data_IF_039520076149
#
_entry.id   IF_039520076149
#
_cell.length_a   1.000
_cell.length_b   1.000
_cell.length_c   1.000
_cell.angle_alpha   90.00
_cell.angle_beta   90.00
_cell.angle_gamma   90.00
#
_symmetry.space_group_name_H-M   'P 1'
#
loop_
_entity.id
_entity.type
_entity.pdbx_description
1 polymer ?
#
# COMPACT_ATOMS: atom_id res chain seq x y z
N UNK A 1 20.48 -2.45 12.84
CA UNK A 1 19.33 -3.32 12.37
C UNK A 1 18.84 -3.24 11.95
N UNK A 2 17.74 -3.71 11.06
CA UNK A 2 17.12 -3.45 9.46
C UNK A 2 15.92 -3.31 9.87
N UNK A 3 15.17 -1.86 9.29
CA UNK A 3 13.94 -1.35 9.50
C UNK A 3 13.40 -2.28 8.99
N UNK A 4 11.80 -2.31 9.15
CA UNK A 4 10.73 -3.59 8.44
C UNK A 4 9.78 -2.35 7.52
N UNK A 5 8.97 -2.63 6.12
CA UNK A 5 8.69 -2.03 5.55
C UNK A 5 6.92 -2.73 6.01
N UNK A 6 5.62 -2.01 5.97
CA UNK A 6 4.32 -2.88 5.82
C UNK A 6 3.63 -1.99 4.70
N UNK A 7 3.33 -2.78 3.94
CA UNK A 7 2.39 -2.16 3.18
C UNK A 7 0.93 -2.17 3.29
N UNK A 8 -0.01 -1.15 4.01
CA UNK A 8 -1.10 -1.37 4.08
C UNK A 8 -2.41 -1.06 2.40
N UNK A 9 -3.20 -1.32 2.57
CA UNK A 9 -4.42 -0.54 2.01
C UNK A 9 -6.01 -0.30 2.65
N UNK A 10 -6.81 0.22 2.49
CA UNK A 10 -7.67 0.77 2.75
C UNK A 10 -8.62 0.79 1.80
N UNK A 11 -9.33 0.74 1.70
CA UNK A 11 -11.25 0.93 0.43
C UNK A 11 -11.82 1.94 1.11
N UNK A 12 -11.62 3.46 0.24
CA UNK A 12 -12.61 4.45 0.45
C UNK A 12 -13.06 5.41 -0.14
N UNK A 13 -14.43 5.76 0.31
CA UNK A 13 -15.30 6.62 -0.82
C UNK A 13 -14.61 8.17 -1.10
N UNK A 14 -13.56 8.73 -0.43
CA UNK A 14 -12.73 9.53 -0.39
C UNK A 14 -11.59 9.52 -1.16
N UNK A 15 -11.32 10.88 -1.82
CA UNK A 15 -10.23 10.31 -3.05
C UNK A 15 -8.85 11.11 -1.85
N UNK A 16 -8.11 9.77 -1.68
CA UNK A 16 -7.11 10.39 -0.51
C UNK A 16 -5.84 11.31 -0.83
N UNK A 17 -5.59 11.27 -2.10
CA UNK A 17 -4.34 12.29 -2.90
C UNK A 17 -5.33 13.42 -3.49
N UNK A 18 -6.72 14.30 -3.30
CA UNK A 18 -7.73 14.59 -4.00
C UNK A 18 -6.83 16.48 -3.56
N UNK A 19 -6.34 16.34 -2.13
CA UNK A 19 -5.80 17.66 -1.27
C UNK A 19 -4.59 17.97 -1.60
N UNK A 20 -3.61 16.73 -2.57
CA UNK A 20 -2.52 17.40 -3.22
C UNK A 20 -2.87 17.27 -4.83
N UNK A 21 -3.73 17.63 -5.28
CA UNK A 21 -3.77 17.82 -6.70
C UNK A 21 -4.40 16.51 -7.65
N UNK A 22 -3.96 15.21 -7.13
CA UNK A 22 -3.82 14.56 -7.62
C UNK A 22 -4.99 13.02 -7.99
N UNK A 23 -4.67 12.40 -9.03
CA UNK A 23 -6.05 11.77 -9.31
C UNK A 23 -5.86 10.28 -7.98
N UNK A 24 -6.88 10.21 -7.33
CA UNK A 24 -6.96 8.91 -7.14
C UNK A 24 -7.16 7.97 -7.38
N UNK A 25 -6.28 6.30 -7.49
CA UNK A 25 -6.61 5.21 -7.86
C UNK A 25 -7.70 4.30 -7.17
N UNK A 26 -8.38 3.94 -7.94
CA UNK A 26 -9.59 2.66 -7.34
C UNK A 26 -9.27 1.28 -7.19
N UNK A 27 -10.08 0.33 -6.67
CA UNK A 27 -9.94 -0.88 -7.10
C UNK A 27 -9.96 -1.30 -8.60
N UNK A 28 -10.71 -0.88 -8.77
CA UNK A 28 -10.87 -0.95 -10.03
C UNK A 28 -9.31 -0.93 -11.03
N UNK A 29 -9.02 0.41 -11.31
CA UNK A 29 -7.68 1.06 -11.79
C UNK A 29 -6.35 0.37 -11.22
N UNK A 30 -6.31 -0.39 -9.67
CA UNK A 30 -5.55 -1.12 -9.83
C UNK A 30 -5.95 -2.61 -10.14
N UNK A 31 -6.81 -3.35 -10.53
CA UNK A 31 -7.20 -4.71 -11.17
C UNK A 31 -6.60 -4.45 -12.71
N UNK A 32 -7.22 -3.44 -13.53
CA UNK A 32 -7.22 -3.16 -14.21
C UNK A 32 -5.44 -2.79 -15.18
N UNK A 33 -4.50 -2.16 -14.05
CA UNK A 33 -3.19 -1.84 -14.44
C UNK A 33 -2.73 -3.66 -14.19
N UNK A 34 -3.04 -4.62 -13.15
CA UNK A 34 -2.85 -5.75 -12.88
C UNK A 34 -3.16 -6.74 -13.88
N UNK A 35 -3.77 -6.23 -15.46
CA UNK A 35 -4.28 -7.04 -16.18
C UNK A 35 -5.56 -7.49 -16.01
N UNK A 36 -6.21 -6.97 -15.40
CA UNK A 36 -7.42 -7.84 -14.79
C UNK A 36 -7.48 -8.91 -13.79
N UNK A 37 -6.68 -8.96 -12.90
CA UNK A 37 -6.53 -9.93 -11.58
C UNK A 37 -6.06 -8.87 -10.37
N UNK A 38 -6.53 -9.70 -9.41
CA UNK A 38 -6.69 -9.62 -7.81
C UNK A 38 -5.18 -9.28 -7.84
N UNK A 39 -4.13 -10.55 -8.53
CA UNK A 39 -2.67 -10.22 -8.04
C UNK A 39 -1.64 -9.04 -9.09
N UNK A 40 -1.14 -8.34 -8.17
CA UNK A 40 -0.40 -7.65 -9.54
C UNK A 40 1.01 -7.20 -8.71
N UNK A 41 1.86 -6.63 -9.26
CA UNK A 41 2.81 -5.28 -8.82
C UNK A 41 2.94 -4.05 -8.38
N UNK A 42 3.15 -3.76 -7.48
CA UNK A 42 3.37 -2.33 -6.58
C UNK A 42 4.42 -1.53 -6.60
N UNK A 43 4.97 -1.02 -6.92
CA UNK A 43 6.42 -0.44 -6.95
C UNK A 43 6.06 0.74 -5.61
N UNK A 44 7.34 0.32 -4.25
CA UNK A 44 7.50 1.71 -3.54
C UNK A 44 7.87 2.63 -3.35
N UNK A 45 7.83 3.55 -2.76
CA UNK A 45 8.66 4.46 -2.56
C UNK A 45 10.78 4.68 -2.74
N UNK A 46 10.90 3.65 -2.75
CA UNK A 46 12.44 3.02 -2.48
C UNK A 46 12.64 2.21 -3.62
N UNK A 47 11.91 2.36 -4.76
CA UNK A 47 12.32 1.81 -6.60
C UNK A 47 12.16 0.32 -6.23
N UNK A 48 11.73 -0.56 -4.83
CA UNK A 48 11.33 -2.14 -5.15
C UNK A 48 9.74 -2.49 -5.81
N UNK A 49 9.67 -3.54 -6.55
CA UNK A 49 9.16 -4.10 -6.66
C UNK A 49 8.38 -5.17 -6.15
N UNK A 50 6.87 -5.17 -5.51
CA UNK A 50 6.38 -6.28 -4.66
C UNK A 50 5.19 -6.49 -5.15
N UNK A 51 5.20 -8.08 -5.53
CA UNK A 51 4.15 -8.48 -5.61
C UNK A 51 3.12 -8.60 -4.62
N UNK A 52 1.83 -8.22 -4.52
CA UNK A 52 0.57 -8.00 -3.56
C UNK A 52 -0.84 -8.74 -3.90
N UNK A 53 -1.54 -9.07 -2.96
CA UNK A 53 -3.03 -9.68 -3.50
C UNK A 53 -3.87 -8.63 -2.89
N UNK A 54 -4.85 -7.94 -3.76
CA UNK A 54 -6.00 -7.13 -3.68
C UNK A 54 -7.05 -8.05 -3.36
N UNK A 55 -7.21 -9.27 -3.19
CA UNK A 55 -8.19 -10.52 -3.11
C UNK A 55 -9.03 -10.18 -2.12
N UNK A 56 -8.59 -8.93 -0.66
CA UNK A 56 -9.55 -9.29 0.52
C UNK A 56 -10.16 -8.09 -0.27
N UNK A 57 -10.12 -7.09 -1.07
CA UNK A 57 -11.28 -6.19 -1.95
C UNK A 57 -12.41 -6.98 -2.66
N UNK A 58 -12.28 -7.94 -2.35
CA UNK A 58 -13.64 -8.57 -3.94
C UNK A 58 -14.56 -8.46 -3.39
N UNK A 59 -14.98 -7.87 -2.19
CA UNK A 59 -16.68 -8.00 -1.73
C UNK A 59 -16.82 -6.26 -1.89
N UNK A 60 -15.99 -5.32 -2.34
CA UNK A 60 -15.76 -4.00 -2.11
C UNK A 60 -16.69 -3.48 -3.67
N UNK A 61 -17.04 -2.57 -3.48
CA UNK A 61 -17.35 -1.39 -4.56
C UNK A 61 -16.32 -1.09 -5.48
N UNK A 62 -16.08 -1.60 -6.25
CA UNK A 62 -14.52 -1.61 -7.08
C UNK A 62 -14.20 0.06 -7.45
N UNK A 63 -15.07 0.69 -7.39
CA UNK A 63 -15.37 2.50 -7.70
C UNK A 63 -15.02 2.97 -6.44
N UNK A 64 -14.24 2.23 -5.63
CA UNK A 64 -13.66 3.09 -4.55
C UNK A 64 -12.73 3.34 -4.22
N UNK A 65 -11.90 4.08 -3.71
CA UNK A 65 -10.43 4.53 -3.75
C UNK A 65 -9.47 3.84 -3.16
N UNK A 66 -8.48 3.10 -3.21
CA UNK A 66 -7.67 2.43 -2.64
C UNK A 66 -6.02 3.10 -2.26
N UNK A 67 -6.35 3.58 -0.74
CA UNK A 67 -5.44 4.59 -0.34
C UNK A 67 -4.66 3.32 0.10
N UNK A 68 -3.05 2.93 -0.73
CA UNK A 68 -2.15 2.39 -0.40
C UNK A 68 -1.16 3.01 0.71
N UNK A 69 -0.92 2.44 1.69
CA UNK A 69 0.43 3.56 2.61
C UNK A 69 1.67 2.28 2.53
N UNK A 70 2.88 2.95 2.31
CA UNK A 70 3.65 2.34 2.85
C UNK A 70 4.14 2.92 4.39
N UNK A 71 4.34 2.27 5.28
CA UNK A 71 4.99 2.05 6.70
C UNK A 71 6.06 1.81 6.96
N UNK A 72 6.98 2.34 7.15
CA UNK A 72 8.28 2.10 7.68
C UNK A 72 8.41 1.67 9.60
N UNK A 73 8.92 0.76 10.06
CA UNK A 73 9.33 0.93 11.38
C UNK A 73 10.20 1.80 11.75
N UNK A 74 10.51 2.07 12.95
CA UNK A 74 11.52 3.07 13.90
C UNK A 74 12.56 1.82 13.93
N UNK A 75 13.33 2.25 14.28
CA UNK A 75 14.72 1.43 14.58
C UNK A 75 14.40 0.32 16.55
N UNK A 76 14.30 -0.89 15.67
CA UNK A 76 13.86 -1.71 16.76
C UNK A 76 12.60 -1.86 17.84
N UNK A 77 11.82 -1.19 17.16
CA UNK A 77 10.33 -0.69 17.58
C UNK A 77 9.55 -1.58 16.13
N UNK A 78 8.09 -2.45 16.52
CA UNK A 78 7.07 -2.68 15.98
C UNK A 78 6.11 -2.07 15.43
N UNK A 79 5.75 -2.13 14.66
CA UNK A 79 4.80 -1.26 13.33
C UNK A 79 3.84 -0.79 14.50
N UNK A 80 3.39 1.07 14.74
CA UNK A 80 2.55 1.69 15.67
C UNK A 80 1.20 1.03 14.93
N UNK A 81 0.30 1.05 16.03
CA UNK A 81 -0.97 0.14 16.30
C UNK A 81 -1.73 0.67 15.46
N UNK A 82 -2.22 0.14 14.03
CA UNK A 82 -2.91 0.41 13.07
C UNK A 82 -4.52 0.86 13.26
N UNK A 83 -5.22 1.62 13.89
CA UNK A 83 -6.59 1.79 14.34
C UNK A 83 -7.61 2.04 13.37
N UNK A 84 -7.10 1.47 11.79
CA UNK A 84 -8.02 1.56 10.54
C UNK A 84 -8.21 0.53 10.16
N UNK A 85 -9.30 0.65 9.46
CA UNK A 85 -9.52 -0.76 8.65
C UNK A 85 -8.90 -1.15 7.55
N UNK A 86 -7.27 -0.73 7.37
CA UNK A 86 -6.56 -1.33 6.42
C UNK A 86 -5.96 -2.93 6.73
N UNK A 87 -5.96 -2.98 5.66
CA UNK A 87 -5.14 -4.40 5.57
C UNK A 87 -4.12 -4.42 5.10
N UNK A 88 -3.13 -5.37 5.10
CA UNK A 88 -1.81 -5.39 5.06
C UNK A 88 -1.71 -6.55 4.14
N UNK A 89 -1.30 -5.96 2.76
CA UNK A 89 -0.84 -6.29 1.54
C UNK A 89 0.71 -6.89 1.50
N UNK A 90 1.31 -6.51 2.25
CA UNK A 90 2.77 -7.30 2.67
C UNK A 90 3.32 -6.80 3.67
N UNK A 91 4.81 -7.53 4.22
CA UNK A 91 5.52 -7.09 5.00
C UNK A 91 6.96 -7.48 4.35
N UNK A 92 8.26 -6.96 4.34
CA UNK A 92 9.29 -7.01 4.70
C UNK A 92 10.56 -6.10 4.74
N UNK A 93 11.43 -6.64 5.06
CA UNK A 93 13.13 -6.46 5.53
C UNK A 93 13.18 -5.24 4.40
N UNK A 94 13.82 -4.07 4.76
CA UNK A 94 14.03 -2.85 4.28
C UNK A 94 15.49 -3.29 3.85
N UNK A 95 15.83 -3.22 2.19
CA UNK A 95 17.65 -3.35 2.33
C UNK A 95 18.23 -3.01 2.51
N UNK A 96 19.43 -2.82 2.92
CA UNK A 96 20.56 -2.30 3.86
C UNK A 96 21.01 -1.29 2.66
N UNK A 97 21.15 0.16 2.90
CA UNK A 97 21.69 0.85 1.95
C UNK A 97 20.46 2.20 1.51
N UNK A 98 18.95 1.47 1.62
CA UNK A 98 18.16 2.73 1.38
C UNK A 98 18.55 3.76 2.53
N UNK A 99 18.24 4.87 2.02
CA UNK A 99 18.09 6.11 2.58
C UNK A 99 16.56 6.72 3.26
N UNK A 100 16.30 6.33 3.96
CA UNK A 100 14.82 6.92 4.52
C UNK A 100 14.63 8.25 4.70
N UNK A 101 13.55 8.70 3.75
CA UNK A 101 13.17 10.09 3.82
C UNK A 101 13.54 10.85 5.70
N UNK A 102 13.92 12.10 5.90
CA UNK A 102 13.66 12.87 6.62
C UNK A 102 12.26 13.29 7.17
#
# INVERSE_FOLDING_TARGET
MTNRVRITAEATALNPVERIGRPGRTIRSYIEEFGGSWEGTLTDPFDISHRVSLEPFKSHNPELYLKIQFRVSRDDEDFDFDYSDAIVLKEYDLPAGVELPQ
#
